data_IF_628393056493
#
_entry.id   IF_628393056493
#
_cell.length_a   1.000
_cell.length_b   1.000
_cell.length_c   1.000
_cell.angle_alpha   90.00
_cell.angle_beta   90.00
_cell.angle_gamma   90.00
#
_symmetry.space_group_name_H-M   'P 1'
#
loop_
_entity.id
_entity.type
_entity.pdbx_description
1 polymer ?
#
# COMPACT_ATOMS: atom_id res chain seq x y z
N UNK A 1 -4.08 -8.95 17.39
CA UNK A 1 -3.26 -9.25 16.95
C UNK A 1 -1.94 -9.17 17.03
N UNK A 2 -0.83 -9.53 17.21
CA UNK A 2 0.72 -9.11 17.82
C UNK A 2 1.23 -8.98 15.76
N UNK A 3 1.49 -7.41 15.90
CA UNK A 3 2.09 -7.03 14.73
C UNK A 3 3.49 -7.31 14.47
N UNK A 4 4.25 -7.51 16.04
CA UNK A 4 5.86 -7.74 15.30
C UNK A 4 6.38 -9.21 16.00
N UNK A 5 5.24 -9.81 16.51
CA UNK A 5 5.87 -11.06 16.48
C UNK A 5 5.23 -12.09 15.73
N UNK A 6 4.22 -12.14 15.03
CA UNK A 6 3.29 -12.75 14.03
C UNK A 6 2.83 -12.84 12.88
N UNK A 7 3.48 -11.11 12.16
CA UNK A 7 2.85 -10.72 10.81
C UNK A 7 3.41 -11.91 9.65
N UNK A 8 4.61 -12.45 10.00
CA UNK A 8 5.28 -13.36 8.87
C UNK A 8 4.18 -14.98 8.89
N UNK A 9 3.66 -14.97 10.29
CA UNK A 9 3.00 -16.40 10.15
C UNK A 9 2.12 -16.22 9.55
N UNK A 10 1.47 -14.81 10.11
CA UNK A 10 -0.15 -14.31 9.26
C UNK A 10 -0.26 -14.25 7.52
N UNK A 11 1.35 -13.58 7.30
CA UNK A 11 1.15 -14.06 5.78
C UNK A 11 1.49 -15.04 5.27
N UNK A 12 2.03 -15.97 6.13
CA UNK A 12 2.13 -17.40 5.68
C UNK A 12 1.02 -18.03 5.53
N UNK A 13 -0.15 -17.79 6.68
CA UNK A 13 -1.11 -18.63 6.66
C UNK A 13 -2.36 -17.91 5.95
N UNK A 14 -2.27 -16.87 5.54
CA UNK A 14 -3.12 -16.28 4.29
C UNK A 14 -1.83 -16.36 2.92
N UNK A 15 -1.02 -16.87 3.12
CA UNK A 15 -0.35 -17.35 1.79
C UNK A 15 -0.17 -16.05 1.01
N UNK A 16 -0.19 -15.27 1.23
CA UNK A 16 0.05 -13.84 0.72
C UNK A 16 1.46 -13.30 0.97
N UNK A 17 2.29 -12.57 0.27
CA UNK A 17 3.83 -11.45 0.14
C UNK A 17 3.20 -10.51 1.46
N UNK A 18 4.37 -11.00 2.32
CA UNK A 18 4.85 -10.00 3.65
C UNK A 18 4.11 -8.35 3.09
N UNK A 19 4.68 -7.69 1.86
CA UNK A 19 4.80 -6.11 1.56
C UNK A 19 2.98 -6.10 0.85
N UNK A 20 2.22 -7.09 0.38
CA UNK A 20 1.05 -7.12 0.43
C UNK A 20 0.02 -6.68 1.97
N UNK A 21 0.38 -7.79 2.48
CA UNK A 21 0.11 -7.69 3.66
C UNK A 21 0.06 -6.57 4.43
N UNK A 22 1.40 -5.88 4.86
CA UNK A 22 1.26 -4.35 4.99
C UNK A 22 0.83 -3.81 4.23
N UNK A 23 0.60 -3.36 3.32
CA UNK A 23 -0.44 -2.89 2.72
C UNK A 23 -1.82 -2.88 2.86
N UNK A 24 -2.14 -3.95 3.41
CA UNK A 24 -3.78 -4.12 3.54
C UNK A 24 -4.08 -3.78 4.55
N UNK A 25 -3.10 -4.21 5.56
CA UNK A 25 -3.06 -3.32 7.26
C UNK A 25 -2.52 -1.69 7.33
N UNK A 26 -2.22 -1.07 6.12
CA UNK A 26 -2.08 0.72 6.13
C UNK A 26 -3.20 0.92 5.40
N UNK A 27 -4.17 0.52 4.42
CA UNK A 27 -5.01 0.79 3.76
C UNK A 27 -6.49 0.52 5.14
N UNK A 28 -6.25 -0.35 5.90
CA UNK A 28 -7.45 -0.36 7.04
C UNK A 28 -7.07 -0.02 7.94
N UNK A 29 -5.69 0.59 8.66
CA UNK A 29 -6.09 2.04 9.22
C UNK A 29 -6.25 2.90 8.99
N UNK A 30 -5.54 3.44 7.64
CA UNK A 30 -6.02 4.56 6.59
C UNK A 30 -8.01 4.85 7.06
N UNK A 31 -8.50 3.60 7.03
CA UNK A 31 -9.98 3.43 6.90
C UNK A 31 -10.64 3.27 8.12
N UNK A 32 -10.04 2.99 9.06
CA UNK A 32 -10.49 2.90 10.36
C UNK A 32 -11.07 1.57 10.63
N UNK A 33 -11.09 0.76 9.65
CA UNK A 33 -11.43 -0.86 10.22
C UNK A 33 -10.97 -1.19 10.75
N UNK A 34 -9.28 -0.83 11.45
CA UNK A 34 -8.31 -1.35 12.53
C UNK A 34 -7.89 -0.50 13.28
N UNK A 35 -7.48 -0.39 14.86
CA UNK A 35 -7.11 0.34 15.58
C UNK A 35 -5.57 -0.29 15.63
N UNK A 36 -4.60 0.35 16.04
CA UNK A 36 -3.26 -0.43 17.15
C UNK A 36 -2.97 0.11 17.93
N UNK A 37 -3.12 -0.92 19.20
CA UNK A 37 -2.93 -0.67 20.48
C UNK A 37 -2.10 -1.67 21.35
N UNK A 38 -1.15 -0.37 22.05
CA UNK A 38 0.05 -1.35 22.45
C UNK A 38 0.76 -2.40 21.36
N UNK A 39 0.63 -2.20 20.04
CA UNK A 39 1.62 -3.04 18.90
C UNK A 39 0.40 -4.03 18.81
N UNK A 40 -0.79 -4.32 19.11
CA UNK A 40 -1.77 -5.06 19.07
C UNK A 40 -2.83 -4.31 18.12
N UNK A 41 -3.23 -5.25 16.87
CA UNK A 41 -4.03 -4.63 15.83
C UNK A 41 -5.40 -4.91 16.00
N UNK A 42 -6.15 -4.88 16.29
CA UNK A 42 -8.09 -4.16 16.86
C UNK A 42 -8.56 -3.96 15.55
N UNK A 43 -10.03 -5.22 15.56
CA UNK A 43 -11.26 -4.59 14.50
C UNK A 43 -11.57 -3.67 14.96
N UNK A 44 -12.52 -2.51 14.56
CA UNK A 44 -13.36 -1.49 15.31
C UNK A 44 -14.63 -2.29 15.34
N UNK A 45 -15.70 -2.20 16.05
CA UNK A 45 -16.87 -2.65 16.52
C UNK A 45 -17.97 -1.60 15.05
N UNK A 46 -17.98 -2.02 14.00
CA UNK A 46 -19.14 -1.34 13.00
C UNK A 46 -18.57 0.00 12.54
N UNK A 47 -17.49 -0.28 11.86
CA UNK A 47 -16.53 0.50 10.96
C UNK A 47 -17.65 1.14 9.80
N UNK A 48 -17.37 2.47 9.50
CA UNK A 48 -18.49 3.29 8.35
C UNK A 48 -17.42 2.55 6.97
N UNK A 49 -18.60 2.85 6.35
CA UNK A 49 -17.88 2.50 4.77
C UNK A 49 -17.62 3.48 4.04
N UNK A 50 -16.34 3.16 4.07
CA UNK A 50 -14.96 3.55 3.52
C UNK A 50 -14.50 3.22 1.99
N UNK A 51 -14.82 3.71 0.70
CA UNK A 51 -14.02 3.30 -0.25
C UNK A 51 -12.57 3.26 -0.62
N UNK A 52 -11.71 2.06 -0.20
CA UNK A 52 -10.21 1.45 0.22
C UNK A 52 -9.75 2.30 -0.92
N UNK A 53 -10.27 2.70 -2.34
CA UNK A 53 -9.45 3.20 -3.43
C UNK A 53 -9.27 4.61 -2.83
N UNK A 54 -9.91 5.12 -2.18
CA UNK A 54 -9.52 6.82 -2.01
C UNK A 54 -8.43 6.53 -0.58
N UNK A 55 -7.97 5.60 -0.06
CA UNK A 55 -7.06 5.48 1.00
C UNK A 55 -5.95 6.61 0.52
N UNK A 56 -4.54 6.75 1.12
CA UNK A 56 -3.79 7.61 0.73
C UNK A 56 -2.26 5.86 0.62
N UNK A 57 -2.50 5.12 1.17
CA UNK A 57 -1.87 4.03 1.18
C UNK A 57 -1.78 3.01 -0.13
N UNK A 58 -3.50 3.32 -0.30
CA UNK A 58 -3.72 2.52 -1.83
C UNK A 58 -3.22 3.39 -3.04
N UNK A 59 -3.65 4.90 -3.02
CA UNK A 59 -3.37 5.49 -4.13
C UNK A 59 -1.69 5.43 -4.86
N UNK A 60 -0.99 5.89 -3.04
CA UNK A 60 0.75 5.49 -3.58
C UNK A 60 0.90 4.40 -3.78
N UNK A 61 0.09 2.97 -3.52
CA UNK A 61 0.66 1.65 -4.25
C UNK A 61 0.98 1.54 -5.84
N UNK A 62 -1.04 2.11 -6.13
CA UNK A 62 -1.09 2.34 -7.34
C UNK A 62 -0.25 3.03 -8.19
N UNK A 63 0.07 4.71 -8.21
CA UNK A 63 0.52 5.31 -8.41
C UNK A 63 2.10 4.77 -8.48
N UNK A 64 2.94 4.17 -7.52
CA UNK A 64 4.00 3.15 -7.99
C UNK A 64 3.93 2.65 -8.99
N UNK A 65 3.31 1.36 -8.70
CA UNK A 65 2.44 0.12 -10.15
C UNK A 65 2.68 0.46 -11.21
N UNK A 66 1.87 1.99 -11.32
CA UNK A 66 1.75 2.28 -12.49
C UNK A 66 2.73 2.74 -12.74
N UNK A 67 3.71 3.38 -12.29
CA UNK A 67 5.01 4.29 -12.46
C UNK A 67 6.33 2.74 -12.65
N UNK A 68 6.07 1.75 -12.13
CA UNK A 68 6.66 0.42 -12.49
C UNK A 68 6.54 -0.32 -14.15
N UNK A 69 5.52 -0.10 -14.33
CA UNK A 69 4.68 -0.66 -15.67
C UNK A 69 5.60 0.37 -16.87
N UNK A 70 5.17 1.73 -16.71
CA UNK A 70 6.05 2.58 -17.54
C UNK A 70 7.38 2.72 -17.72
N UNK A 71 8.11 2.43 -16.81
CA UNK A 71 9.33 1.93 -16.80
C UNK A 71 9.85 0.65 -17.31
N UNK A 72 9.08 -0.47 -17.45
CA UNK A 72 9.55 -1.81 -17.65
C UNK A 72 9.28 -1.98 -19.24
N UNK A 73 8.07 -1.04 -19.62
CA UNK A 73 7.47 -1.50 -21.05
C UNK A 73 7.61 -0.24 -21.87
N UNK A 74 8.55 1.07 -21.33
CA UNK A 74 8.60 2.20 -22.32
C UNK A 74 9.88 1.88 -23.24
N UNK A 75 9.88 2.78 -24.57
CA UNK A 75 10.90 2.70 -25.78
C UNK A 75 11.77 3.74 -25.01
N UNK A 76 12.82 3.75 -25.54
CA UNK A 76 13.37 4.91 -25.25
C UNK A 76 13.18 6.64 -25.33
N UNK A 77 12.39 6.66 -26.32
CA UNK A 77 11.63 8.36 -25.93
C UNK A 77 10.73 8.39 -24.81
N UNK A 78 9.98 7.20 -24.35
CA UNK A 78 9.21 7.24 -23.73
C UNK A 78 9.95 7.22 -22.13
N UNK A 79 10.88 6.67 -22.09
CA UNK A 79 11.60 6.78 -20.92
C UNK A 79 12.75 8.29 -20.82
N UNK A 80 12.98 8.64 -21.86
CA UNK A 80 13.57 10.17 -21.52
C UNK A 80 12.27 11.31 -20.98
N UNK A 81 11.04 11.47 -21.77
CA UNK A 81 10.14 12.07 -21.33
C UNK A 81 9.53 12.08 -19.78
N UNK A 82 9.06 10.00 -19.58
CA UNK A 82 9.72 9.87 -18.40
C UNK A 82 10.17 10.67 -16.99
N UNK A 83 11.56 10.41 -17.15
CA UNK A 83 12.41 10.74 -16.43
C UNK A 83 12.41 12.49 -16.31
N UNK A 84 12.37 13.23 -17.52
CA UNK A 84 11.80 14.83 -17.24
C UNK A 84 10.75 15.26 -16.68
N UNK A 85 9.99 14.39 -16.81
CA UNK A 85 8.50 14.96 -15.96
C UNK A 85 8.59 14.29 -14.23
N UNK A 86 9.72 13.20 -14.44
CA UNK A 86 9.36 12.93 -12.85
C UNK A 86 10.75 14.37 -12.02
N UNK A 87 11.79 14.91 -12.76
CA UNK A 87 12.31 15.60 -12.28
C UNK A 87 11.70 17.06 -12.10
N UNK A 88 10.92 17.38 -12.88
CA UNK A 88 10.20 18.55 -12.65
C UNK A 88 8.97 18.44 -11.24
N UNK A 89 8.88 17.52 -11.23
CA UNK A 89 7.90 17.12 -9.89
C UNK A 89 8.21 17.25 -8.49
N UNK A 90 9.85 17.08 -8.23
CA UNK A 90 10.82 17.57 -7.22
C UNK A 90 11.08 19.20 -7.36
N UNK A 91 10.96 19.67 -8.15
CA UNK A 91 11.26 21.31 -7.28
C UNK A 91 9.61 21.86 -7.12
#
# INVERSE_FOLDING_TARGET
MNLSGQFKQVANHLQMDQSMLNLIFKVFLEANFVTIENGFLNPVTNPSTVDLTETKAYKAFMKRRELEKQLIYSSTAELETLLSDLSNQEK
#
